data_IF_350105511645
#
_entry.id   IF_350105511645
#
_cell.length_a   1.000
_cell.length_b   1.000
_cell.length_c   1.000
_cell.angle_alpha   90.00
_cell.angle_beta   90.00
_cell.angle_gamma   90.00
#
_symmetry.space_group_name_H-M   'P 1'
#
loop_
_entity.id
_entity.type
_entity.pdbx_description
1 polymer ?
#
# COMPACT_ATOMS: atom_id res chain seq x y z
N UNK A 1 -46.84 4.89 -17.01
CA UNK A 1 -45.73 4.81 -15.71
C UNK A 1 -45.99 5.78 -14.78
N UNK A 2 -47.10 5.82 -13.50
CA UNK A 2 -47.32 6.70 -12.80
C UNK A 2 -46.54 6.71 -11.58
N UNK A 3 -45.75 7.34 -11.64
CA UNK A 3 -44.27 7.44 -10.55
C UNK A 3 -44.86 8.72 -9.62
N UNK A 4 -44.75 8.52 -9.06
CA UNK A 4 -45.10 9.97 -7.98
C UNK A 4 -44.29 10.51 -8.12
N UNK A 5 -44.53 11.67 -8.06
CA UNK A 5 -43.74 13.07 -8.35
C UNK A 5 -43.29 13.35 -6.95
N UNK A 6 -42.49 12.79 -6.39
CA UNK A 6 -41.60 13.36 -5.00
C UNK A 6 -40.92 14.36 -5.38
N UNK A 7 -41.06 15.81 -4.92
CA UNK A 7 -40.73 17.54 -5.29
C UNK A 7 -39.02 16.92 -5.06
N UNK A 8 -38.68 16.44 -4.02
CA UNK A 8 -37.53 16.44 -3.51
C UNK A 8 -36.87 14.66 -3.79
N UNK A 9 -35.94 14.93 -3.86
CA UNK A 9 -34.90 13.71 -4.39
C UNK A 9 -33.92 13.41 -2.93
N UNK A 10 -33.85 12.65 -2.31
CA UNK A 10 -32.01 13.19 -1.24
C UNK A 10 -31.32 12.42 -1.15
N UNK A 11 -30.35 12.77 -1.60
CA UNK A 11 -29.18 11.68 -1.52
C UNK A 11 -28.54 11.67 -0.10
N UNK A 12 -28.58 10.46 0.39
CA UNK A 12 -27.93 10.09 1.47
C UNK A 12 -26.52 9.32 1.71
N UNK A 13 -25.95 8.86 0.21
CA UNK A 13 -25.51 8.25 -0.09
C UNK A 13 -24.00 8.49 -1.18
N UNK A 14 -23.93 9.49 -1.24
CA UNK A 14 -22.80 9.93 -1.78
C UNK A 14 -22.75 11.10 -1.53
N UNK A 15 -20.60 11.50 -1.84
CA UNK A 15 -20.00 12.91 -0.98
C UNK A 15 -20.86 14.17 -1.68
N UNK A 16 -21.64 15.22 -1.06
CA UNK A 16 -21.73 16.59 -2.27
C UNK A 16 -21.13 17.15 -2.87
N UNK A 17 -19.45 16.93 -3.13
CA UNK A 17 -18.87 17.16 -4.14
C UNK A 17 -19.03 16.40 -5.49
N UNK A 18 -19.01 15.13 -5.07
CA UNK A 18 -19.16 14.28 -5.66
C UNK A 18 -20.74 14.50 -7.11
N UNK A 19 -21.50 14.55 -6.41
CA UNK A 19 -23.30 14.83 -7.01
C UNK A 19 -22.86 16.46 -8.07
N UNK A 20 -22.53 17.26 -7.07
CA UNK A 20 -22.15 18.47 -7.52
C UNK A 20 -21.02 18.35 -9.02
N UNK A 21 -20.64 18.01 -9.35
CA UNK A 21 -19.76 17.16 -10.30
C UNK A 21 -20.73 16.81 -11.37
N UNK A 22 -21.53 15.78 -10.68
CA UNK A 22 -21.75 15.24 -11.84
C UNK A 22 -22.86 15.86 -12.55
N UNK A 23 -23.69 16.53 -11.40
CA UNK A 23 -24.80 17.94 -12.40
C UNK A 23 -24.44 18.17 -12.97
N UNK A 24 -23.17 19.25 -12.61
CA UNK A 24 -21.90 19.95 -13.57
C UNK A 24 -21.91 19.91 -15.03
N UNK A 25 -21.79 17.96 -14.75
CA UNK A 25 -21.40 17.51 -16.32
C UNK A 25 -22.46 17.58 -16.77
N UNK A 26 -23.44 16.88 -16.39
CA UNK A 26 -25.13 16.82 -17.10
C UNK A 26 -25.36 17.86 -17.75
N UNK A 27 -24.69 19.30 -17.03
CA UNK A 27 -25.16 20.58 -17.56
C UNK A 27 -24.18 21.50 -18.95
N UNK A 28 -22.97 20.91 -18.31
CA UNK A 28 -21.89 21.08 -19.28
C UNK A 28 -21.57 20.35 -20.39
N UNK A 29 -21.34 19.43 -20.25
CA UNK A 29 -20.66 18.05 -20.75
C UNK A 29 -19.48 17.57 -20.57
N UNK A 30 -18.52 18.63 -19.64
CA UNK A 30 -17.34 18.55 -19.08
C UNK A 30 -16.98 18.94 -17.75
N UNK A 31 -15.66 17.79 -17.55
CA UNK A 31 -15.60 17.41 -16.42
C UNK A 31 -14.75 19.19 -15.77
N UNK A 32 -15.79 19.17 -14.51
CA UNK A 32 -14.60 20.56 -13.82
C UNK A 32 -14.54 19.95 -12.81
N UNK A 33 -12.95 19.53 -12.52
CA UNK A 33 -12.61 19.09 -11.00
C UNK A 33 -11.50 20.21 -10.51
N UNK A 34 -11.10 19.99 -9.19
CA UNK A 34 -10.41 21.19 -9.10
C UNK A 34 -9.10 19.91 -8.20
N UNK A 35 -9.42 18.83 -7.51
CA UNK A 35 -8.89 18.14 -6.65
C UNK A 35 -9.17 16.66 -6.90
N UNK A 36 -7.93 16.05 -6.85
CA UNK A 36 -7.89 14.30 -6.89
C UNK A 36 -9.23 14.01 -6.04
N UNK A 37 -9.43 14.32 -4.36
CA UNK A 37 -10.42 13.96 -4.18
C UNK A 37 -12.00 14.58 -4.88
N UNK A 38 -11.89 15.70 -5.33
CA UNK A 38 -13.22 16.22 -5.94
C UNK A 38 -13.89 14.93 -7.28
N UNK A 39 -12.58 14.67 -8.34
CA UNK A 39 -12.41 13.97 -8.93
C UNK A 39 -12.73 12.47 -8.59
N UNK A 40 -12.60 11.49 -7.38
CA UNK A 40 -13.11 10.60 -6.95
C UNK A 40 -14.60 10.30 -6.18
N UNK A 41 -15.14 11.68 -5.43
CA UNK A 41 -16.10 11.61 -5.58
C UNK A 41 -16.88 11.69 -6.87
N UNK A 42 -16.63 12.38 -7.46
CA UNK A 42 -17.29 12.75 -8.88
C UNK A 42 -17.54 11.27 -9.60
N UNK A 43 -16.41 10.50 -9.83
CA UNK A 43 -16.50 9.38 -10.00
C UNK A 43 -17.63 8.16 -9.65
N UNK A 44 -17.36 7.80 -8.30
CA UNK A 44 -18.72 7.34 -7.51
C UNK A 44 -20.15 8.04 -7.75
N UNK A 45 -20.11 9.02 -7.64
CA UNK A 45 -21.42 9.34 -8.23
C UNK A 45 -22.12 9.18 -10.12
N UNK A 46 -20.70 8.86 -10.50
CA UNK A 46 -21.27 8.91 -12.19
C UNK A 46 -21.23 7.57 -12.06
N UNK A 47 -20.68 7.13 -11.12
CA UNK A 47 -20.67 4.69 -11.38
C UNK A 47 -22.26 4.52 -10.98
N UNK A 48 -22.67 5.52 -9.84
CA UNK A 48 -23.75 5.25 -8.81
C UNK A 48 -25.11 5.57 -10.04
N UNK A 49 -25.23 6.99 -10.64
CA UNK A 49 -25.74 7.21 -12.22
C UNK A 49 -26.04 6.58 -13.02
N UNK A 50 -25.30 5.65 -13.10
CA UNK A 50 -24.49 5.02 -14.91
C UNK A 50 -24.43 5.38 -15.72
N UNK A 51 -23.47 7.00 -15.77
CA UNK A 51 -22.74 7.53 -16.53
C UNK A 51 -21.33 7.22 -16.85
N UNK A 52 -20.77 6.30 -17.79
CA UNK A 52 -19.84 5.26 -17.50
C UNK A 52 -18.45 6.46 -18.32
N UNK A 53 -19.14 7.33 -19.54
CA UNK A 53 -17.93 8.55 -19.99
C UNK A 53 -17.50 9.32 -18.57
N UNK A 54 -18.19 10.09 -17.80
CA UNK A 54 -17.78 10.93 -16.79
C UNK A 54 -16.82 9.56 -15.88
N UNK A 55 -17.17 8.84 -15.21
CA UNK A 55 -16.34 7.78 -14.53
C UNK A 55 -14.86 7.76 -14.73
N UNK A 56 -15.20 7.34 -16.57
CA UNK A 56 -13.79 7.27 -17.33
C UNK A 56 -13.09 8.39 -17.25
N UNK A 57 -13.28 9.63 -17.40
CA UNK A 57 -12.75 10.90 -17.69
C UNK A 57 -12.20 11.53 -16.26
N UNK A 58 -13.09 10.72 -14.91
CA UNK A 58 -12.90 11.01 -13.44
C UNK A 58 -11.64 10.14 -12.86
N UNK A 59 -11.53 8.76 -13.44
CA UNK A 59 -10.21 7.84 -13.72
C UNK A 59 -9.20 8.49 -14.03
N UNK A 60 -9.33 8.83 -15.69
CA UNK A 60 -8.50 8.94 -15.78
C UNK A 60 -7.46 10.63 -15.13
N UNK A 61 -8.27 11.27 -15.25
CA UNK A 61 -7.85 12.67 -14.31
C UNK A 61 -7.15 12.04 -12.62
N UNK A 62 -7.44 11.51 -11.88
CA UNK A 62 -7.06 10.70 -10.96
C UNK A 62 -6.11 10.51 -11.31
N UNK A 63 -5.62 9.24 -12.45
CA UNK A 63 -4.33 8.77 -12.34
C UNK A 63 -3.17 9.67 -12.80
N UNK A 64 -3.92 10.82 -13.91
CA UNK A 64 -2.64 11.72 -14.42
C UNK A 64 -1.96 12.56 -13.24
N UNK A 65 -3.12 13.02 -12.32
CA UNK A 65 -2.97 14.21 -10.64
C UNK A 65 -2.07 13.30 -9.57
N UNK A 66 -2.91 12.26 -9.38
CA UNK A 66 -2.64 11.54 -8.45
C UNK A 66 -0.67 11.44 -7.62
N UNK A 67 -0.75 11.94 -6.62
CA UNK A 67 0.51 12.12 -5.98
C UNK A 67 1.05 10.97 -4.56
N UNK A 68 1.60 10.88 -3.83
CA UNK A 68 2.02 9.54 -3.43
C UNK A 68 1.05 10.03 -1.76
N UNK A 69 0.98 11.37 -1.78
CA UNK A 69 0.58 11.80 -0.43
C UNK A 69 -1.09 11.75 -0.56
N UNK A 70 -1.67 11.35 -1.50
CA UNK A 70 -3.44 11.57 -2.26
C UNK A 70 -3.78 9.87 -2.20
N UNK A 71 -2.76 8.84 -2.22
CA UNK A 71 -2.76 7.50 -1.92
C UNK A 71 -3.57 7.07 -0.67
N UNK A 72 -3.52 7.47 0.28
CA UNK A 72 -4.02 7.20 1.65
C UNK A 72 -5.39 7.76 1.49
N UNK A 73 -5.79 9.20 1.48
CA UNK A 73 -7.36 9.57 1.49
C UNK A 73 -8.25 8.90 0.27
N UNK A 74 -7.40 8.84 -0.65
CA UNK A 74 -8.18 8.25 -2.07
C UNK A 74 -8.84 6.21 -1.20
N UNK A 75 -7.57 5.70 -0.61
CA UNK A 75 -8.00 4.06 -0.09
C UNK A 75 -8.99 4.13 0.73
N UNK A 76 -8.80 5.55 1.97
CA UNK A 76 -9.82 5.73 3.24
C UNK A 76 -11.53 5.77 2.30
N UNK A 77 -11.44 6.87 1.39
CA UNK A 77 -12.71 7.13 0.22
C UNK A 77 -13.21 5.31 -0.13
N UNK A 78 -12.51 4.81 -1.12
CA UNK A 78 -12.89 4.03 -1.28
C UNK A 78 -13.77 2.59 -0.89
N UNK A 79 -12.53 2.42 0.40
CA UNK A 79 -12.88 1.11 1.19
C UNK A 79 -13.91 1.71 2.00
N UNK A 80 -14.39 2.92 2.61
CA UNK A 80 -15.38 3.29 3.30
C UNK A 80 -16.80 3.32 2.37
N UNK A 81 -17.17 3.88 0.48
CA UNK A 81 -17.96 3.41 -0.14
C UNK A 81 -17.63 2.03 -0.83
N UNK A 82 -17.16 1.30 -0.31
CA UNK A 82 -17.16 -0.24 -0.53
C UNK A 82 -17.15 -0.61 -2.27
N UNK A 83 -16.20 0.52 -2.68
CA UNK A 83 -16.26 0.56 -4.30
C UNK A 83 -15.10 -0.89 -4.57
N UNK A 84 -15.01 -1.90 -5.56
CA UNK A 84 -13.65 -2.61 -6.19
C UNK A 84 -12.28 -1.19 -6.09
N UNK A 85 -11.27 -1.85 -5.61
CA UNK A 85 -10.15 -1.31 -5.53
C UNK A 85 -9.24 -2.05 -6.62
N UNK A 86 -9.69 -3.15 -7.40
CA UNK A 86 -8.76 -3.72 -8.39
C UNK A 86 -7.96 -2.80 -9.12
N UNK A 87 -8.78 -2.32 -9.72
CA UNK A 87 -8.47 -1.26 -10.50
C UNK A 87 -8.05 0.48 -10.66
N UNK A 88 -7.93 0.91 -9.32
CA UNK A 88 -7.81 2.11 -8.84
C UNK A 88 -6.30 2.19 -9.04
N UNK A 89 -6.51 4.04 -9.29
CA UNK A 89 -4.44 4.31 -9.59
C UNK A 89 -3.59 4.00 -7.98
N UNK A 90 -5.05 4.39 -7.66
CA UNK A 90 -3.87 4.65 -5.68
C UNK A 90 -3.10 3.01 -5.94
N UNK A 91 -3.34 1.83 -6.29
CA UNK A 91 -2.60 0.74 -6.51
C UNK A 91 -1.77 0.41 -6.89
N UNK A 92 -1.47 0.93 -8.32
CA UNK A 92 -0.02 0.75 -9.03
C UNK A 92 0.74 2.52 -8.72
N UNK A 93 0.09 3.37 -7.87
CA UNK A 93 1.16 3.83 -7.76
C UNK A 93 1.77 3.47 -6.19
N UNK A 94 0.89 2.94 -5.38
CA UNK A 94 1.36 2.30 -3.99
C UNK A 94 2.38 1.02 -4.24
N UNK A 95 2.49 0.70 -5.58
CA UNK A 95 3.29 -0.42 -5.53
C UNK A 95 4.83 0.23 -6.18
N UNK A 96 4.41 1.09 -6.70
CA UNK A 96 5.88 1.82 -7.35
C UNK A 96 6.56 2.96 -6.64
N UNK A 97 5.99 3.70 -5.67
CA UNK A 97 6.53 4.45 -4.49
C UNK A 97 5.81 3.92 -3.04
N UNK A 98 6.02 2.74 -2.39
CA UNK A 98 5.58 2.21 -1.03
C UNK A 98 6.45 3.08 -0.12
N UNK A 99 7.78 2.92 -0.28
CA UNK A 99 8.28 4.20 0.42
C UNK A 99 7.71 5.90 1.09
N UNK A 100 7.33 6.20 -0.14
CA UNK A 100 7.05 7.86 -0.19
C UNK A 100 5.41 7.70 0.83
N UNK A 101 4.66 6.80 0.15
CA UNK A 101 3.24 6.02 1.03
C UNK A 101 3.43 5.84 2.53
N UNK A 102 4.37 5.01 2.98
CA UNK A 102 4.39 4.67 4.24
C UNK A 102 4.97 6.03 5.12
N UNK A 103 5.88 7.17 4.34
CA UNK A 103 6.49 8.13 5.42
C UNK A 103 5.89 9.78 5.19
N UNK A 104 4.49 9.37 4.45
CA UNK A 104 3.74 10.69 4.60
C UNK A 104 2.71 10.57 5.68
N UNK A 105 2.45 11.91 5.91
CA UNK A 105 1.55 12.39 7.08
C UNK A 105 0.25 11.78 7.06
N UNK A 106 -0.20 11.56 6.03
CA UNK A 106 -1.73 11.12 5.16
C UNK A 106 -1.61 9.91 5.58
N UNK A 107 -0.57 8.95 5.61
CA UNK A 107 -0.57 7.64 5.86
C UNK A 107 -0.44 7.57 7.86
N UNK A 108 -0.11 8.48 8.43
CA UNK A 108 -0.10 9.03 9.92
C UNK A 108 -2.31 9.05 10.18
N UNK A 109 -2.55 9.28 9.53
CA UNK A 109 -4.25 9.94 9.42
C UNK A 109 -4.98 8.86 9.45
N UNK A 110 -4.57 8.13 8.20
CA UNK A 110 -5.97 7.08 7.62
C UNK A 110 -6.38 5.85 8.43
N UNK A 111 -7.11 5.79 7.76
CA UNK A 111 -8.17 5.00 8.56
C UNK A 111 -7.64 3.41 8.96
N UNK A 112 -8.32 2.42 9.91
CA UNK A 112 -7.36 1.07 10.03
C UNK A 112 -7.42 0.65 9.22
N UNK A 113 -8.37 0.02 8.65
CA UNK A 113 -8.77 -0.41 7.32
C UNK A 113 -7.95 -0.22 5.97
N UNK A 114 -7.50 0.88 5.86
CA UNK A 114 -6.40 1.58 4.94
C UNK A 114 -4.86 1.28 5.09
N UNK A 115 -4.66 1.66 6.54
CA UNK A 115 -3.44 0.80 7.10
C UNK A 115 -3.36 -0.48 6.73
N UNK A 116 -4.23 -1.39 7.49
CA UNK A 116 -4.23 -2.76 6.91
C UNK A 116 -3.82 -2.97 5.80
N UNK A 117 -5.02 -2.71 4.69
CA UNK A 117 -4.66 -2.42 3.00
C UNK A 117 -3.30 -2.19 2.65
N UNK A 118 -2.75 -1.34 3.08
CA UNK A 118 -1.17 -0.88 2.48
C UNK A 118 -0.76 -1.86 3.09
N UNK A 119 -0.33 -1.36 4.21
CA UNK A 119 0.67 -2.74 5.06
C UNK A 119 0.57 -4.36 4.22
N UNK A 120 -0.32 -4.76 3.69
CA UNK A 120 -0.61 -6.20 3.34
C UNK A 120 -0.05 -6.26 1.70
N UNK A 121 -0.24 -4.78 1.39
CA UNK A 121 0.18 -4.70 -0.22
C UNK A 121 1.93 -3.98 -0.32
N UNK A 122 2.02 -3.13 0.55
CA UNK A 122 3.60 -2.72 0.25
C UNK A 122 4.88 -3.57 -0.15
N UNK A 123 5.34 -3.22 -0.84
CA UNK A 123 6.53 -4.14 -1.87
C UNK A 123 7.63 -3.39 -1.96
N UNK A 124 8.65 -4.03 -2.16
CA UNK A 124 10.56 -3.41 -2.03
C UNK A 124 10.83 -2.33 -0.88
N UNK A 125 10.21 -2.18 0.40
CA UNK A 125 10.55 -1.51 1.21
C UNK A 125 11.01 -2.33 2.77
N UNK A 126 12.28 -1.80 3.06
CA UNK A 126 12.83 -2.01 4.73
C UNK A 126 12.10 -2.60 5.49
N UNK A 127 11.57 -3.53 6.21
CA UNK A 127 10.51 -3.63 7.16
C UNK A 127 10.59 -2.93 8.27
N UNK A 128 12.49 -1.92 8.50
CA UNK A 128 12.08 -1.13 9.51
C UNK A 128 11.22 0.11 9.19
N UNK A 129 11.13 0.74 8.04
CA UNK A 129 10.55 1.84 7.95
C UNK A 129 8.59 1.17 7.65
N UNK A 130 7.94 -0.21 7.41
CA UNK A 130 6.97 -0.19 7.56
C UNK A 130 6.59 -0.59 8.95
N UNK A 131 7.19 -1.13 10.04
CA UNK A 131 7.14 -1.32 11.65
C UNK A 131 7.09 -0.15 12.26
N UNK A 132 8.72 1.00 11.46
CA UNK A 132 8.18 2.72 12.06
C UNK A 132 6.84 3.22 11.86
N UNK A 133 6.55 2.95 10.27
CA UNK A 133 5.00 3.27 9.68
C UNK A 133 4.06 3.61 10.57
N UNK A 134 3.49 2.11 11.11
CA UNK A 134 2.70 1.48 11.45
C UNK A 134 2.51 1.54 13.48
N UNK A 135 3.81 2.16 13.52
CA UNK A 135 4.16 2.58 15.12
C UNK A 135 3.57 4.24 15.13
N UNK A 136 4.26 5.47 14.12
CA UNK A 136 3.95 6.41 13.83
C UNK A 136 2.30 6.68 13.86
N UNK A 137 1.54 5.90 12.65
CA UNK A 137 0.08 5.74 12.98
C UNK A 137 -0.42 5.32 14.52
N UNK A 138 0.19 4.36 14.74
CA UNK A 138 -0.82 3.86 15.95
C UNK A 138 -0.13 5.13 17.04
N UNK A 139 0.77 5.95 17.46
CA UNK A 139 0.65 6.90 18.16
C UNK A 139 -0.52 7.90 17.50
N UNK A 140 -0.30 8.12 16.68
CA UNK A 140 -1.21 9.55 15.91
C UNK A 140 -2.93 9.29 16.25
N UNK A 141 -3.37 8.09 15.95
CA UNK A 141 -4.62 7.26 16.41
C UNK A 141 -4.63 7.25 18.39
N UNK A 142 -3.90 7.24 18.74
CA UNK A 142 -3.80 7.52 20.33
C UNK A 142 -4.01 9.29 20.91
N UNK A 143 -3.28 9.66 19.97
CA UNK A 143 -3.48 11.05 20.24
C UNK A 143 -4.71 11.74 19.87
N UNK A 144 -5.13 11.05 18.61
CA UNK A 144 -6.63 11.38 18.29
C UNK A 144 -7.64 10.72 19.41
N UNK A 145 -7.52 9.45 19.69
CA UNK A 145 -8.87 9.04 20.92
C UNK A 145 -8.68 10.10 21.57
N UNK A 146 -7.85 10.50 22.39
CA UNK A 146 -7.79 11.72 23.40
C UNK A 146 -8.28 12.76 23.48
N UNK A 147 -8.10 13.10 22.17
CA UNK A 147 -8.71 14.41 21.92
C UNK A 147 -10.53 13.93 22.05
N UNK A 148 -10.88 12.96 21.51
CA UNK A 148 -12.23 12.89 21.14
C UNK A 148 -13.03 11.64 22.81
N UNK A 149 -11.97 11.82 23.79
CA UNK A 149 -12.63 11.32 25.02
C UNK A 149 -12.66 10.17 25.21
N UNK A 150 -11.85 9.28 24.07
CA UNK A 150 -12.30 7.77 23.77
C UNK A 150 -11.49 6.95 25.21
N UNK A 151 -11.65 6.06 25.29
CA UNK A 151 -11.42 5.40 26.04
C UNK A 151 -9.34 4.68 25.87
N UNK A 152 -8.55 5.24 26.48
CA UNK A 152 -7.10 5.31 26.62
C UNK A 152 -6.28 3.45 25.76
N UNK A 153 -6.45 3.40 24.69
CA UNK A 153 -6.12 2.30 24.55
C UNK A 153 -4.38 2.24 24.46
N UNK A 154 -4.21 0.92 24.73
CA UNK A 154 -2.93 0.74 24.93
C UNK A 154 -1.59 0.91 23.25
N UNK A 155 -0.82 1.01 23.10
CA UNK A 155 -0.16 1.26 21.73
C UNK A 155 0.08 -0.30 21.41
N UNK A 156 -0.03 -0.83 22.34
CA UNK A 156 -0.23 -2.74 22.07
C UNK A 156 -1.20 -2.91 21.58
N UNK A 157 -2.06 -2.56 22.05
CA UNK A 157 -3.66 -3.29 21.59
C UNK A 157 -3.64 -2.36 19.65
N UNK A 158 -3.53 -1.23 20.02
CA UNK A 158 -3.80 -0.48 18.63
C UNK A 158 -2.57 -1.20 17.53
N UNK A 159 -1.48 -1.81 18.07
CA UNK A 159 -0.50 -2.35 17.04
C UNK A 159 -1.23 -4.03 16.56
N UNK A 160 -1.67 -4.49 17.67
CA UNK A 160 -1.63 -5.88 17.63
C UNK A 160 -2.38 -6.60 16.56
N UNK A 161 -3.17 -6.25 15.61
CA UNK A 161 -3.60 -6.53 14.61
C UNK A 161 -2.92 -6.45 13.42
N UNK A 162 -1.96 -5.91 13.30
CA UNK A 162 -0.80 -5.67 12.55
C UNK A 162 0.40 -6.86 12.83
N UNK A 163 0.59 -7.23 14.01
CA UNK A 163 1.69 -8.33 14.41
C UNK A 163 1.58 -8.91 13.75
N UNK A 164 0.80 -9.44 12.97
CA UNK A 164 0.74 -11.12 12.06
C UNK A 164 1.33 -10.60 10.61
N UNK A 165 0.98 -8.97 10.15
CA UNK A 165 1.31 -8.76 8.87
C UNK A 165 3.30 -8.33 9.14
N UNK A 166 3.73 -7.92 10.10
CA UNK A 166 4.66 -7.26 10.38
C UNK A 166 5.98 -8.47 11.01
N UNK A 167 6.94 -8.10 9.78
CA UNK A 167 7.71 -9.02 9.79
C UNK A 167 9.16 -9.03 10.25
N UNK A 168 9.12 -8.98 12.12
CA UNK A 168 9.92 -8.35 13.20
C UNK A 168 11.24 -9.14 12.69
N UNK A 169 11.21 -10.54 12.54
CA UNK A 169 12.21 -11.56 12.15
C UNK A 169 13.44 -10.88 10.74
N UNK A 170 12.61 -10.33 9.96
CA UNK A 170 13.15 -9.95 9.05
C UNK A 170 14.00 -8.38 9.08
N UNK A 171 13.98 -7.80 10.43
CA UNK A 171 14.94 -6.66 10.99
C UNK A 171 15.93 -7.39 11.46
N UNK A 172 17.01 -6.56 11.46
CA UNK A 172 18.79 -6.59 12.24
C UNK A 172 18.57 -6.55 13.55
N UNK A 173 19.24 -7.11 14.27
CA UNK A 173 19.37 -7.14 15.43
C UNK A 173 18.86 -5.87 15.92
N UNK A 174 20.29 -4.83 15.52
CA UNK A 174 20.44 -3.36 15.84
C UNK A 174 19.33 -2.82 15.76
N UNK A 175 18.41 -2.82 14.57
CA UNK A 175 16.85 -2.17 14.33
C UNK A 175 16.06 -2.87 14.84
N UNK A 176 15.71 -4.04 15.43
CA UNK A 176 14.83 -4.24 16.26
C UNK A 176 15.26 -3.58 17.66
N UNK A 177 16.68 -3.88 18.65
CA UNK A 177 16.54 -2.71 19.63
C UNK A 177 16.03 -1.55 20.07
N UNK A 178 16.48 -0.92 18.29
CA UNK A 178 16.55 0.59 18.73
C UNK A 178 14.67 1.10 18.14
N UNK A 179 14.19 0.09 17.38
CA UNK A 179 12.97 0.39 17.59
C UNK A 179 12.09 -0.21 17.97
N UNK A 180 11.70 -1.28 17.98
CA UNK A 180 10.76 -2.24 18.17
C UNK A 180 10.43 -2.61 19.54
N UNK A 181 11.58 -2.71 20.22
CA UNK A 181 11.89 -3.37 21.71
C UNK A 181 11.92 -1.83 22.69
N UNK A 182 11.68 -0.61 22.14
CA UNK A 182 11.18 0.71 22.61
C UNK A 182 9.85 1.22 23.00
N UNK A 183 9.24 0.55 21.99
CA UNK A 183 8.14 1.09 21.77
C UNK A 183 6.93 0.94 23.19
N UNK A 184 7.21 0.07 23.75
CA UNK A 184 5.87 -0.72 24.55
C UNK A 184 5.07 -1.44 24.09
N UNK A 185 5.40 -1.56 22.93
CA UNK A 185 4.18 -2.60 22.11
C UNK A 185 4.32 -3.90 22.46
N UNK A 186 5.48 -4.41 22.57
CA UNK A 186 6.29 -5.69 22.85
C UNK A 186 6.08 -6.21 24.36
N UNK A 187 5.75 -7.32 25.23
CA UNK A 187 6.00 -7.40 26.82
C UNK A 187 7.89 -8.40 26.10
N UNK A 188 8.43 -8.08 27.57
CA UNK A 188 9.35 -8.60 27.16
C UNK A 188 9.82 -10.17 27.34
N UNK A 189 8.65 -11.02 27.23
CA UNK A 189 9.18 -12.43 26.45
C UNK A 189 8.98 -12.12 25.31
N UNK A 190 8.01 -11.86 24.94
CA UNK A 190 7.76 -11.40 23.26
C UNK A 190 9.06 -11.26 22.21
N UNK A 191 9.94 -9.90 23.27
CA UNK A 191 10.83 -8.84 22.50
C UNK A 191 12.00 -10.08 22.71
N UNK A 192 12.52 -10.74 23.87
CA UNK A 192 13.00 -11.69 24.05
C UNK A 192 13.20 -13.27 23.00
N UNK A 193 12.21 -13.37 22.83
CA UNK A 193 11.80 -14.20 22.01
C UNK A 193 12.28 -13.93 20.16
N UNK A 194 11.95 -12.60 19.88
CA UNK A 194 11.70 -12.20 18.86
C UNK A 194 13.38 -11.79 18.26
N UNK A 195 14.14 -11.14 19.44
CA UNK A 195 15.53 -11.22 19.19
C UNK A 195 16.33 -12.30 19.52
N UNK A 196 15.72 -13.44 19.94
CA UNK A 196 16.74 -14.60 20.10
C UNK A 196 16.97 -15.14 18.66
N UNK A 197 15.54 -15.19 17.83
CA UNK A 197 15.21 -15.60 16.58
C UNK A 197 15.90 -14.76 15.45
N UNK A 198 16.17 -13.55 15.71
CA UNK A 198 16.86 -12.63 14.95
C UNK A 198 18.22 -13.34 14.65
N UNK A 199 18.59 -13.21 15.64
CA UNK A 199 20.26 -13.71 16.06
C UNK A 199 20.48 -15.28 15.74
N UNK A 200 19.57 -16.10 16.29
CA UNK A 200 19.86 -17.18 15.93
C UNK A 200 18.15 -17.75 15.64
N UNK A 201 18.03 -18.18 14.37
CA UNK A 201 16.79 -18.58 14.36
C UNK A 201 16.51 -20.18 14.76
N UNK A 202 15.47 -20.15 15.16
CA UNK A 202 15.01 -21.09 16.12
C UNK A 202 15.49 -21.87 17.96
N UNK A 203 16.05 -20.36 18.20
CA UNK A 203 16.45 -21.02 19.29
C UNK A 203 15.21 -20.83 20.61
N UNK A 204 14.33 -19.57 20.80
CA UNK A 204 12.87 -20.24 21.23
C UNK A 204 11.62 -20.16 20.18
N UNK A 205 10.93 -20.77 21.09
CA UNK A 205 9.28 -20.86 20.36
C UNK A 205 9.04 -19.12 20.12
N UNK A 206 8.61 -19.15 18.62
CA UNK A 206 8.06 -17.79 18.54
C UNK A 206 6.47 -17.35 19.15
N UNK A 207 6.18 -15.86 19.67
CA UNK A 207 5.26 -15.82 20.41
C UNK A 207 3.93 -16.22 19.52
N UNK A 208 2.49 -16.58 20.08
CA UNK A 208 1.50 -16.43 18.93
C UNK A 208 1.13 -15.32 18.55
N UNK A 209 0.23 -15.05 17.26
CA UNK A 209 -0.16 -13.93 16.41
C UNK A 209 1.22 -12.83 16.24
N UNK A 210 2.37 -13.50 15.84
CA UNK A 210 3.54 -13.01 15.11
C UNK A 210 3.77 -13.18 13.71
N UNK A 211 4.36 -12.84 12.71
CA UNK A 211 4.59 -13.19 11.63
C UNK A 211 5.67 -13.70 11.96
N UNK A 212 5.76 -14.77 10.65
CA UNK A 212 6.94 -16.12 11.24
C UNK A 212 8.03 -15.95 10.01
N UNK A 213 7.92 -14.86 8.89
CA UNK A 213 8.73 -14.55 7.99
C UNK A 213 9.64 -13.78 8.36
N UNK A 214 11.09 -14.31 7.51
CA UNK A 214 11.96 -13.89 8.34
C UNK A 214 12.92 -12.96 6.59
N UNK A 215 12.17 -12.81 5.99
CA UNK A 215 12.52 -12.03 4.15
C UNK A 215 11.73 -11.15 4.19
N UNK A 216 12.90 -10.10 3.66
CA UNK A 216 12.17 -8.81 3.34
C UNK A 216 10.88 -8.52 2.15
N UNK A 217 10.25 -7.64 2.22
CA UNK A 217 9.37 -7.25 1.19
C UNK A 217 9.85 -7.46 -0.21
N UNK A 218 10.35 -8.80 -0.72
CA UNK A 218 10.71 -8.09 -2.30
C UNK A 218 9.56 -8.54 -3.48
N UNK A 219 9.63 -7.49 -4.12
CA UNK A 219 8.61 -7.53 -4.92
C UNK A 219 8.58 -8.64 -6.17
N UNK A 220 7.57 -9.02 -6.45
CA UNK A 220 7.92 -10.10 -7.67
C UNK A 220 7.99 -10.17 -8.89
N UNK A 221 8.37 -8.89 -8.88
CA UNK A 221 8.66 -8.62 -10.61
C UNK A 221 9.84 -9.42 -11.50
N UNK A 222 10.06 -10.25 -10.97
CA UNK A 222 11.33 -11.52 -11.84
C UNK A 222 10.86 -12.70 -11.63
N UNK A 223 9.55 -12.90 -11.73
CA UNK A 223 9.46 -14.51 -12.31
C UNK A 223 8.18 -14.17 -13.62
N UNK A 224 8.75 -13.79 -14.68
CA UNK A 224 7.98 -14.30 -15.94
C UNK A 224 9.33 -14.57 -16.82
N UNK A 225 9.21 -15.42 -17.18
CA UNK A 225 10.36 -15.71 -18.68
C UNK A 225 11.57 -16.27 -18.60
N UNK A 226 11.29 -17.38 -18.48
CA UNK A 226 12.92 -17.99 -18.12
C UNK A 226 12.14 -19.82 -18.88
N UNK A 227 11.39 -20.08 -19.35
CA UNK A 227 11.02 -21.07 -19.50
C UNK A 227 11.58 -21.88 -21.47
N UNK A 228 12.27 -22.81 -21.10
CA UNK A 228 13.20 -23.67 -22.26
C UNK A 228 13.57 -22.98 -23.33
N UNK A 229 14.72 -22.92 -23.44
CA UNK A 229 15.86 -23.06 -24.73
C UNK A 229 16.90 -24.24 -24.78
N UNK A 230 16.56 -25.98 -24.84
CA UNK A 230 17.54 -26.29 -25.18
C UNK A 230 18.54 -26.18 -26.33
N UNK A 231 19.53 -25.84 -26.44
CA UNK A 231 20.78 -25.95 -27.27
C UNK A 231 22.02 -26.55 -26.90
N UNK A 232 22.49 -27.37 -27.54
CA UNK A 232 23.27 -28.76 -27.25
C UNK A 232 24.53 -28.32 -27.69
N UNK A 233 25.18 -28.93 -26.86
CA UNK A 233 26.71 -28.90 -26.47
C UNK A 233 27.21 -29.59 -27.83
N UNK A 234 27.80 -28.44 -29.40
CA UNK A 234 28.95 -28.77 -29.88
C UNK A 234 29.95 -28.35 -29.90
N UNK A 235 30.89 -29.48 -29.38
CA UNK A 235 32.70 -28.96 -28.72
C UNK A 235 33.01 -28.57 -30.11
N UNK A 236 34.20 -28.32 -29.53
CA UNK A 236 35.60 -27.87 -30.61
C UNK A 236 35.89 -26.76 -31.98
N UNK A 237 36.89 -25.88 -31.20
CA UNK A 237 37.51 -24.81 -32.05
C UNK A 237 38.25 -24.16 -30.97
N UNK A 238 39.52 -24.78 -31.43
CA UNK A 238 40.73 -24.44 -30.18
C UNK A 238 41.24 -23.33 -30.44
N UNK A 239 42.38 -22.65 -29.69
CA UNK A 239 42.71 -21.15 -29.67
C UNK A 239 43.59 -20.75 -29.97
N UNK A 240 44.25 -19.72 -30.21
CA UNK A 240 45.01 -19.01 -30.39
C UNK A 240 45.67 -18.70 -31.77
N UNK A 241 45.66 -17.67 -31.98
CA UNK A 241 46.95 -16.91 -32.99
C UNK A 241 48.14 -17.55 -32.42
N UNK A 242 49.51 -17.50 -33.03
CA UNK A 242 50.76 -16.91 -32.96
C UNK A 242 51.20 -16.44 -33.96
N UNK A 243 52.08 -16.06 -34.35
CA UNK A 243 53.01 -14.76 -34.94
C UNK A 243 54.36 -15.28 -35.78
N UNK A 244 54.10 -14.82 -37.30
CA UNK A 244 55.06 -14.66 -38.07
C UNK A 244 56.34 -15.63 -38.09
N UNK A 245 57.32 -15.32 -39.12
CA UNK A 245 56.90 -14.91 -40.34
C UNK A 245 57.97 -15.73 -41.38
N UNK A 246 57.97 -15.21 -42.50
CA UNK A 246 59.09 -15.40 -43.74
C UNK A 246 59.45 -16.83 -44.57
N UNK A 247 59.34 -16.78 -45.64
CA UNK A 247 59.82 -17.15 -46.93
C UNK A 247 59.83 -17.73 -48.32
N UNK A 248 59.78 -16.77 -49.14
CA UNK A 248 60.23 -17.49 -50.52
C UNK A 248 59.91 -18.92 -51.07
N UNK A 249 58.90 -19.20 -52.45
CA UNK A 249 59.40 -18.25 -53.50
C UNK A 249 58.59 -19.21 -54.63
#
# INVERSE_FOLDING_TARGET
GNFAKEERVVITDLHPEGVLGLLRYFYSGQLEVDSVHQALCTRSAALKYLEPKLAEKCTAYVRSKMAANDVCPVLDYVLTMGEDDSDLPAWTLLRADSLAVLSSKEFESCLVCTAHYVVDRVVNVPEVSVTRAVHSWALNQRRNASTVGAEERSIRQIMQPFFPKLRFLALTAQEFVSGPNQWGALSDREARALLSNIIKKGSLPLPDGFCKMDFPRKSQLLKSHGAGASTMIRNQGRINSDVGPVQNR
#
